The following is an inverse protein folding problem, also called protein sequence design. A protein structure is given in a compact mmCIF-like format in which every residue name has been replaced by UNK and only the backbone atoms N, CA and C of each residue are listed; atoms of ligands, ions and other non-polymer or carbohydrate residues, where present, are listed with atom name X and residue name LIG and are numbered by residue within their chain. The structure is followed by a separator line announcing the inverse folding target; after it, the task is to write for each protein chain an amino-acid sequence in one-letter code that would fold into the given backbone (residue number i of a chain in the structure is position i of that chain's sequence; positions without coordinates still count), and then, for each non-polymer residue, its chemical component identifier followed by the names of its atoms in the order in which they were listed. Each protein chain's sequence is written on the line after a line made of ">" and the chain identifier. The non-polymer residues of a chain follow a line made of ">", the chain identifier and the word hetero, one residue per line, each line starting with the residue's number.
data_IF_906678578862
#
_entry.id   IF_906678578862
#
_cell.length_a   1.000
_cell.length_b   1.000
_cell.length_c   1.000
_cell.angle_alpha   90.00
_cell.angle_beta   90.00
_cell.angle_gamma   90.00
#
_symmetry.space_group_name_H-M   'P 1'
#
loop_
_entity.id
_entity.type
_entity.pdbx_description
1 polymer ?
#
# COMPACT_ATOMS: atom_id res chain seq x y z
N UNK A 1 -48.44 -18.74 14.52
CA UNK A 1 -48.61 -18.07 13.04
C UNK A 1 -48.78 -16.47 13.16
N UNK A 2 -48.14 -16.39 11.80
CA UNK A 2 -48.37 -15.19 11.07
C UNK A 2 -48.61 -13.91 11.91
N UNK A 3 -47.57 -13.36 11.45
CA UNK A 3 -47.31 -11.82 11.44
C UNK A 3 -46.05 -11.22 10.63
N UNK A 4 -45.71 -11.76 9.49
CA UNK A 4 -46.21 -10.78 8.02
C UNK A 4 -44.93 -9.92 8.09
N UNK A 5 -43.85 -10.55 7.77
CA UNK A 5 -43.21 -10.20 6.43
C UNK A 5 -43.43 -8.66 5.99
N UNK A 6 -43.34 -7.59 6.30
CA UNK A 6 -44.12 -6.20 5.64
C UNK A 6 -42.57 -5.48 6.07
N UNK A 7 -41.15 -5.44 6.78
CA UNK A 7 -40.17 -4.18 6.30
C UNK A 7 -39.21 -4.85 5.57
N UNK A 8 -39.58 -4.45 3.91
CA UNK A 8 -38.69 -4.36 2.78
C UNK A 8 -38.89 -3.52 1.68
N UNK A 9 -39.14 -2.06 1.94
CA UNK A 9 -39.22 -1.34 0.90
C UNK A 9 -38.43 0.09 0.96
N UNK A 10 -37.33 0.53 0.74
CA UNK A 10 -36.20 1.45 0.59
C UNK A 10 -35.27 1.21 1.08
N UNK A 11 -34.21 -0.13 0.89
CA UNK A 11 -32.78 0.37 0.50
C UNK A 11 -32.38 1.05 -0.19
N UNK A 12 -32.23 2.76 0.07
CA UNK A 12 -31.69 3.78 -0.78
C UNK A 12 -31.20 3.19 -2.03
N UNK A 13 -30.92 3.80 -3.17
CA UNK A 13 -29.44 3.61 -4.57
C UNK A 13 -28.46 4.36 -4.18
N UNK A 14 -28.47 5.04 -3.05
CA UNK A 14 -27.43 5.65 -2.41
C UNK A 14 -26.39 4.33 -1.63
N UNK A 15 -27.27 3.60 -0.88
CA UNK A 15 -26.40 2.17 0.01
C UNK A 15 -25.99 1.39 -0.93
N UNK A 16 -26.63 0.68 -2.12
CA UNK A 16 -26.77 0.07 -3.41
C UNK A 16 -25.20 0.18 -3.76
N UNK A 17 -25.11 1.52 -4.43
CA UNK A 17 -23.85 2.13 -4.98
C UNK A 17 -22.82 2.33 -4.04
N UNK A 18 -23.15 2.39 -2.86
CA UNK A 18 -22.28 2.63 -2.03
C UNK A 18 -21.09 1.15 -1.20
N UNK A 19 -22.21 0.12 -1.08
CA UNK A 19 -21.79 -1.33 -1.21
C UNK A 19 -21.44 -1.97 -2.56
N UNK A 20 -21.84 -1.54 -3.91
CA UNK A 20 -20.94 -1.56 -4.92
C UNK A 20 -19.90 -1.39 -5.35
N UNK A 21 -19.56 0.02 -4.74
CA UNK A 21 -17.98 0.42 -5.00
C UNK A 21 -16.92 0.21 -3.54
N UNK A 22 -17.73 -0.06 -2.53
CA UNK A 22 -17.26 -0.89 -1.32
C UNK A 22 -17.09 -2.36 -1.68
N UNK A 23 -17.21 -3.31 -2.94
CA UNK A 23 -16.83 -3.93 -3.18
C UNK A 23 -15.43 -4.34 -3.63
N UNK A 24 -14.56 -5.21 -4.01
CA UNK A 24 -13.76 -5.51 -4.56
C UNK A 24 -13.58 -5.18 -6.18
N UNK A 25 -15.09 -5.72 -6.72
CA UNK A 25 -14.99 -5.50 -8.27
C UNK A 25 -15.70 -4.03 -8.15
N UNK A 26 -16.00 -3.01 -7.23
CA UNK A 26 -16.11 -1.59 -7.75
C UNK A 26 -14.49 -0.90 -7.38
N UNK A 27 -13.61 -1.34 -6.84
CA UNK A 27 -12.14 -0.42 -6.62
C UNK A 27 -11.46 -0.90 -7.51
N UNK A 28 -11.60 -1.97 -8.39
CA UNK A 28 -10.77 -2.55 -9.69
C UNK A 28 -11.18 -1.31 -10.97
N UNK A 29 -12.63 -0.94 -10.93
CA UNK A 29 -12.82 -0.50 -11.46
C UNK A 29 -12.87 1.47 -11.48
N UNK A 30 -13.00 1.95 -10.61
CA UNK A 30 -12.75 2.93 -10.60
C UNK A 30 -10.96 3.02 -10.32
N UNK A 31 -10.01 2.63 -10.20
CA UNK A 31 -8.69 2.12 -10.98
C UNK A 31 -8.67 1.88 -12.35
N UNK A 32 -9.22 1.80 -12.80
CA UNK A 32 -9.49 1.55 -14.37
C UNK A 32 -9.78 2.78 -14.79
N UNK A 33 -10.97 3.48 -14.06
CA UNK A 33 -11.38 5.16 -14.78
C UNK A 33 -10.67 6.14 -14.09
N UNK A 34 -9.63 5.97 -13.40
CA UNK A 34 -8.54 6.58 -12.91
C UNK A 34 -7.55 6.87 -13.68
N UNK A 35 -6.83 5.05 -14.47
CA UNK A 35 -6.10 5.17 -15.03
C UNK A 35 -6.51 5.65 -16.17
N UNK A 36 -7.79 5.37 -17.22
CA UNK A 36 -7.88 5.88 -18.01
C UNK A 36 -8.16 7.31 -18.69
N UNK A 37 -8.36 8.17 -17.18
CA UNK A 37 -9.01 9.13 -17.54
C UNK A 37 -7.50 10.06 -17.69
N UNK A 38 -6.03 9.65 -16.81
CA UNK A 38 -4.74 10.75 -16.31
C UNK A 38 -4.21 9.79 -17.92
N UNK A 39 -4.48 8.79 -19.09
CA UNK A 39 -4.18 8.36 -19.68
C UNK A 39 -4.42 9.82 -21.24
N UNK A 40 -5.40 9.99 -21.21
CA UNK A 40 -6.14 11.01 -22.03
C UNK A 40 -5.83 12.07 -21.53
N UNK A 41 -5.17 12.83 -20.73
CA UNK A 41 -4.51 13.37 -20.20
C UNK A 41 -3.67 13.98 -20.32
N UNK A 42 -2.79 13.13 -20.50
CA UNK A 42 -1.18 12.87 -20.50
C UNK A 42 -0.85 12.79 -22.05
N UNK A 43 -2.19 12.02 -22.87
CA UNK A 43 -2.25 11.93 -24.37
C UNK A 43 -1.90 13.77 -24.94
N UNK A 44 -2.91 14.54 -24.61
CA UNK A 44 -3.40 15.90 -24.66
C UNK A 44 -1.91 16.70 -24.09
N UNK A 45 -1.66 16.64 -23.28
CA UNK A 45 0.07 17.01 -22.68
C UNK A 45 1.10 16.87 -23.91
N UNK A 46 0.80 15.40 -24.82
CA UNK A 46 2.14 15.09 -25.51
C UNK A 46 1.75 15.70 -27.15
N UNK A 47 0.93 16.10 -27.14
CA UNK A 47 0.35 16.83 -28.42
C UNK A 47 0.44 18.09 -28.27
N UNK A 48 0.34 18.87 -27.35
CA UNK A 48 0.64 20.20 -27.01
C UNK A 48 2.07 20.41 -27.16
N UNK A 49 2.43 19.55 -26.42
CA UNK A 49 4.55 19.39 -26.33
C UNK A 49 4.83 19.01 -28.32
N UNK A 50 4.13 17.83 -28.80
CA UNK A 50 4.83 17.78 -29.76
C UNK A 50 4.52 19.17 -31.18
N UNK A 51 3.11 19.93 -30.93
CA UNK A 51 3.15 21.02 -31.89
C UNK A 51 1.91 20.72 -33.01
N UNK A 52 1.06 19.35 -32.65
CA UNK A 52 0.95 18.46 -33.55
C UNK A 52 -0.73 19.97 -33.82
N UNK A 53 -1.37 19.73 -34.98
CA UNK A 53 -2.36 20.32 -35.39
C UNK A 53 -3.58 19.72 -34.60
N UNK A 54 -4.53 20.72 -34.09
CA UNK A 54 -6.14 20.39 -33.31
C UNK A 54 -4.84 19.66 -31.72
N UNK A 55 -3.65 20.69 -31.11
CA UNK A 55 -3.05 19.74 -29.85
C UNK A 55 -4.04 20.80 -28.78
N UNK A 56 -4.12 21.91 -29.07
CA UNK A 56 -5.17 22.70 -27.96
C UNK A 56 -7.08 21.87 -28.00
N UNK A 57 -7.47 21.48 -28.40
CA UNK A 57 -8.71 20.43 -28.73
C UNK A 57 -8.31 19.57 -28.13
N UNK A 58 -7.24 18.86 -27.96
CA UNK A 58 -6.79 17.41 -27.68
C UNK A 58 -6.82 17.70 -26.05
N UNK A 59 -5.73 18.68 -26.02
CA UNK A 59 -5.47 19.68 -24.64
C UNK A 59 -6.81 19.66 -23.67
N UNK A 60 -7.80 20.55 -23.94
CA UNK A 60 -8.83 20.90 -23.97
C UNK A 60 -10.07 19.87 -23.01
N UNK A 61 -10.22 18.56 -24.09
CA UNK A 61 -10.49 17.10 -24.05
C UNK A 61 -9.67 16.87 -22.61
N UNK A 62 -8.42 16.82 -22.40
CA UNK A 62 -7.64 16.04 -21.80
C UNK A 62 -8.19 16.82 -20.14
N UNK A 63 -7.96 18.03 -19.98
CA UNK A 63 -7.70 18.81 -18.93
C UNK A 63 -9.44 18.58 -18.77
N UNK A 64 -10.08 18.73 -19.11
CA UNK A 64 -11.96 18.59 -19.38
C UNK A 64 -12.22 17.33 -18.45
N UNK A 65 -11.38 16.27 -18.89
CA UNK A 65 -11.52 14.28 -18.68
C UNK A 65 -11.23 14.41 -17.40
N UNK A 66 -10.10 15.22 -16.88
CA UNK A 66 -9.00 15.75 -15.24
C UNK A 66 -10.34 15.82 -14.79
N UNK A 67 -10.87 17.06 -14.68
CA UNK A 67 -12.23 17.58 -13.85
C UNK A 67 -12.93 16.77 -13.26
N UNK A 68 -13.25 15.87 -14.74
CA UNK A 68 -14.75 14.82 -14.18
C UNK A 68 -14.05 13.68 -13.38
N UNK A 69 -13.01 13.15 -13.65
CA UNK A 69 -12.64 12.30 -13.16
C UNK A 69 -12.13 12.46 -11.70
N UNK A 70 -11.56 13.77 -11.27
CA UNK A 70 -11.68 14.29 -10.02
C UNK A 70 -12.75 14.75 -9.54
N UNK A 71 -13.88 15.19 -10.09
CA UNK A 71 -14.63 15.08 -9.18
C UNK A 71 -15.10 14.26 -8.37
N UNK A 72 -15.47 12.84 -9.73
CA UNK A 72 -15.69 11.41 -9.20
C UNK A 72 -15.07 10.77 -8.23
N UNK A 73 -13.99 11.41 -7.99
CA UNK A 73 -13.31 10.77 -7.02
C UNK A 73 -13.72 11.25 -5.52
N UNK A 74 -13.73 12.70 -5.36
CA UNK A 74 -14.44 13.27 -4.40
C UNK A 74 -15.07 12.84 -3.59
N UNK A 75 -16.13 12.31 -4.82
CA UNK A 75 -17.18 11.52 -4.15
C UNK A 75 -16.85 9.77 -3.65
N UNK A 76 -15.43 9.40 -3.89
CA UNK A 76 -14.71 8.34 -3.19
C UNK A 76 -14.34 8.26 -1.78
N UNK A 77 -15.37 8.34 -0.95
CA UNK A 77 -14.92 8.22 0.75
C UNK A 77 -12.94 7.49 0.86
N UNK A 78 -12.44 8.43 0.92
CA UNK A 78 -11.07 7.50 1.52
C UNK A 78 -11.29 6.28 2.80
N UNK A 79 -12.03 4.90 1.70
CA UNK A 79 -11.46 4.14 3.21
C UNK A 79 -9.87 3.80 3.32
N UNK A 80 -9.84 4.68 4.88
CA UNK A 80 -8.78 4.42 5.22
C UNK A 80 -8.45 2.92 5.18
N UNK A 81 -7.32 3.14 4.37
CA UNK A 81 -6.87 1.10 4.57
C UNK A 81 -6.17 0.94 5.80
N UNK A 82 -7.30 0.00 6.14
CA UNK A 82 -7.08 -1.01 7.09
C UNK A 82 -6.38 -1.99 6.35
N UNK A 83 -5.11 -2.11 6.68
CA UNK A 83 -3.85 -2.64 6.37
C UNK A 83 -4.58 -4.41 5.85
N UNK A 84 -4.50 -4.31 4.53
CA UNK A 84 -4.76 -5.81 4.11
C UNK A 84 -4.19 -6.15 2.88
N UNK A 85 -2.74 -6.79 3.07
CA UNK A 85 -2.11 -7.73 2.31
C UNK A 85 -3.60 -8.71 1.24
N UNK A 86 -3.19 -8.20 0.39
CA UNK A 86 -3.83 -8.92 -1.41
C UNK A 86 -3.05 -9.22 -2.11
N UNK A 87 -1.67 -9.84 -1.47
CA UNK A 87 -1.52 -11.10 -2.55
C UNK A 87 -1.17 -12.25 -1.52
N UNK A 88 -1.83 -13.26 -2.26
CA UNK A 88 -1.61 -14.72 -1.90
C UNK A 88 -0.61 -15.08 -0.68
N UNK A 89 -0.84 -15.27 0.22
CA UNK A 89 0.08 -16.18 0.97
C UNK A 89 -0.23 -17.18 1.88
N UNK A 90 0.22 -18.34 1.55
CA UNK A 90 0.02 -19.63 2.11
C UNK A 90 0.23 -19.82 3.45
N UNK A 91 -0.69 -19.93 4.24
CA UNK A 91 -0.37 -19.66 5.80
C UNK A 91 0.14 -21.40 6.18
N UNK A 92 1.79 -21.77 6.10
CA UNK A 92 2.28 -22.79 6.47
C UNK A 92 3.02 -22.86 7.87
N UNK A 93 2.53 -23.14 9.31
CA UNK A 93 2.89 -22.71 10.29
C UNK A 93 4.80 -23.37 10.60
N UNK A 94 5.06 -22.42 12.01
CA UNK A 94 5.51 -23.31 13.12
C UNK A 94 7.52 -23.25 12.91
N UNK A 95 8.25 -23.04 13.37
CA UNK A 95 9.19 -23.50 13.61
C UNK A 95 10.27 -22.25 13.64
N UNK A 96 11.16 -21.82 14.78
CA UNK A 96 12.78 -21.84 15.21
C UNK A 96 13.15 -20.20 15.47
N UNK A 97 13.17 -19.95 16.77
CA UNK A 97 14.06 -19.06 17.41
C UNK A 97 15.12 -18.87 16.65
N UNK A 98 15.95 -17.89 16.34
CA UNK A 98 17.41 -17.72 16.26
C UNK A 98 18.07 -16.12 16.50
N UNK A 99 18.06 -15.75 17.87
CA UNK A 99 18.83 -14.78 18.38
C UNK A 99 19.50 -14.12 17.42
N UNK A 100 19.84 -12.60 18.20
CA UNK A 100 20.71 -11.34 18.34
C UNK A 100 20.53 -10.17 17.54
N UNK A 101 20.83 -8.96 18.30
CA UNK A 101 20.78 -8.41 19.22
C UNK A 101 19.87 -7.30 19.74
N UNK A 102 19.06 -7.29 20.93
CA UNK A 102 18.37 -5.91 21.42
C UNK A 102 19.28 -4.77 21.69
N UNK A 103 19.86 -4.02 20.75
CA UNK A 103 20.63 -2.61 21.67
C UNK A 103 19.62 -2.33 22.42
N UNK A 104 19.66 -2.67 23.68
CA UNK A 104 18.73 -1.84 25.00
C UNK A 104 19.17 -0.48 25.37
N UNK A 105 18.91 0.83 25.39
CA UNK A 105 19.16 1.73 25.80
C UNK A 105 18.66 1.77 26.77
N UNK A 106 18.70 2.41 27.85
CA UNK A 106 18.45 2.31 29.71
C UNK A 106 17.25 3.56 29.49
N UNK A 107 16.41 2.96 29.79
CA UNK A 107 14.97 3.70 30.49
C UNK A 107 15.79 4.05 32.19
N UNK A 108 16.17 5.06 32.20
CA UNK A 108 16.62 5.82 33.54
C UNK A 108 15.74 7.45 33.24
N UNK A 109 14.77 7.60 34.37
CA UNK A 109 14.17 8.90 34.74
C UNK A 109 15.21 9.61 35.30
N UNK A 110 15.47 10.55 34.14
CA UNK A 110 16.75 11.68 34.65
C UNK A 110 15.82 12.56 35.63
N UNK A 111 16.50 12.33 36.94
CA UNK A 111 15.99 13.21 38.01
C UNK A 111 16.84 14.21 38.12
N UNK A 112 16.26 15.88 37.54
CA UNK A 112 16.63 16.92 37.24
C UNK A 112 17.05 16.96 38.82
N UNK A 113 18.25 17.23 39.30
CA UNK A 113 18.65 17.69 41.25
C UNK A 113 18.80 19.32 40.63
N UNK A 114 17.89 20.01 41.38
CA UNK A 114 17.56 21.48 41.62
C UNK A 114 18.16 21.37 42.98
N UNK A 115 19.56 22.45 42.49
CA UNK A 115 20.38 22.59 43.93
C UNK A 115 19.50 23.62 45.04
N UNK A 116 20.10 23.36 46.36
CA UNK A 116 19.66 24.21 46.78
C UNK A 116 20.64 25.41 47.27
N UNK A 117 20.14 26.29 47.98
CA UNK A 117 21.01 27.37 48.84
C UNK A 117 21.47 28.76 47.70
N UNK A 118 21.14 29.56 47.72
CA UNK A 118 20.95 30.74 49.43
C UNK A 118 20.42 32.31 49.03
N UNK A 119 19.34 32.39 49.21
CA UNK A 119 19.12 34.02 49.68
C UNK A 119 17.82 34.07 50.69
N UNK A 120 18.27 34.18 52.24
CA UNK A 120 18.05 34.92 53.37
C UNK A 120 16.15 34.96 53.07
N UNK A 121 16.30 34.72 54.77
CA UNK A 121 15.19 35.45 55.32
C UNK A 121 14.86 36.78 55.49
N UNK A 122 12.98 37.44 55.22
CA UNK A 122 12.57 38.65 55.64
C UNK A 122 11.22 38.31 55.55
N UNK A 123 11.10 37.95 56.37
CA UNK A 123 9.40 38.30 56.96
C UNK A 123 8.99 39.81 56.55
N UNK A 124 8.17 40.05 54.90
CA UNK A 124 6.96 40.43 54.86
C UNK A 124 5.80 40.12 54.72
N UNK A 125 4.70 40.15 54.95
CA UNK A 125 3.30 40.22 54.52
C UNK A 125 2.71 40.62 53.44
N UNK A 126 2.04 39.50 52.72
CA UNK A 126 1.68 39.05 51.10
C UNK A 126 0.87 41.14 51.06
N UNK A 127 1.47 41.99 51.03
CA UNK A 127 1.19 43.45 49.98
C UNK A 127 0.62 42.86 48.88
N UNK A 128 -0.41 42.79 48.44
CA UNK A 128 -1.20 42.52 47.08
C UNK A 128 -0.73 43.80 46.19
N UNK A 129 0.08 43.94 45.97
CA UNK A 129 0.60 44.44 44.66
C UNK A 129 0.26 44.15 43.15
N UNK A 130 -0.27 45.02 42.13
CA UNK A 130 -0.72 44.76 40.98
C UNK A 130 0.18 43.77 40.27
N UNK A 131 1.63 44.20 40.58
CA UNK A 131 2.45 43.36 39.68
C UNK A 131 2.47 41.83 40.08
N UNK A 132 2.60 41.49 41.22
CA UNK A 132 2.02 40.29 41.60
C UNK A 132 0.67 38.79 41.07
N UNK A 133 0.18 40.01 40.37
CA UNK A 133 -1.37 39.23 39.44
C UNK A 133 -0.42 39.26 38.24
N UNK A 134 0.23 39.83 37.62
CA UNK A 134 0.57 39.52 36.49
C UNK A 134 1.63 38.42 36.24
N UNK A 135 2.63 38.55 37.48
CA UNK A 135 3.63 37.31 37.64
C UNK A 135 2.84 35.61 37.59
N UNK A 136 1.61 36.16 38.18
CA UNK A 136 0.81 34.74 38.39
C UNK A 136 0.37 34.14 37.21
N UNK A 137 -0.39 35.55 36.92
CA UNK A 137 -1.01 34.61 35.26
C UNK A 137 0.28 34.15 34.46
N UNK A 138 1.15 35.14 34.03
CA UNK A 138 2.54 34.29 32.95
C UNK A 138 2.74 33.17 34.11
N UNK A 139 2.70 32.83 34.63
CA UNK A 139 3.34 31.22 35.33
C UNK A 139 2.00 30.33 35.11
N UNK A 140 0.37 30.92 35.22
CA UNK A 140 -0.35 29.98 34.79
C UNK A 140 -0.85 29.67 33.18
N UNK A 141 -0.03 31.01 32.38
CA UNK A 141 -0.14 30.55 30.91
C UNK A 141 1.21 29.91 30.60
N UNK A 142 1.90 29.99 31.22
CA UNK A 142 3.35 28.95 31.01
C UNK A 142 3.02 27.27 30.89
N UNK A 143 2.20 27.55 32.20
CA UNK A 143 1.63 26.19 32.87
C UNK A 143 1.09 25.64 31.62
N UNK A 144 -0.15 26.27 30.85
CA UNK A 144 -1.30 25.81 30.00
C UNK A 144 -0.09 25.63 28.39
N UNK A 145 0.69 26.63 28.09
CA UNK A 145 1.41 26.33 27.54
C UNK A 145 2.48 24.70 27.72
N UNK A 146 2.73 24.35 28.25
CA UNK A 146 3.28 22.52 29.10
C UNK A 146 2.44 22.04 28.29
N UNK A 147 1.01 22.01 29.26
CA UNK A 147 0.00 21.18 29.14
C UNK A 147 -0.27 21.09 27.85
N UNK A 148 0.06 22.24 26.75
CA UNK A 148 -0.83 21.89 25.67
C UNK A 148 0.37 21.28 24.69
N UNK A 149 1.48 21.54 25.23
CA UNK A 149 3.01 21.18 24.47
C UNK A 149 2.74 19.63 24.83
N UNK A 150 2.21 18.86 26.05
CA UNK A 150 2.24 17.47 26.65
C UNK A 150 1.35 16.68 25.82
N UNK A 151 -0.39 17.46 25.85
CA UNK A 151 -0.76 17.43 24.83
C UNK A 151 -0.63 16.79 23.26
N UNK A 152 0.05 17.57 22.41
CA UNK A 152 0.42 17.63 21.36
C UNK A 152 1.55 16.48 21.48
N UNK A 153 2.52 16.35 21.92
CA UNK A 153 3.74 15.33 22.15
C UNK A 153 2.72 13.72 22.75
N UNK A 154 1.78 13.97 23.52
CA UNK A 154 1.36 12.79 23.67
C UNK A 154 0.26 12.08 22.35
N UNK A 155 -0.10 13.10 21.62
CA UNK A 155 -0.76 13.26 19.86
C UNK A 155 0.21 12.89 19.38
N UNK A 156 1.52 13.22 18.97
CA UNK A 156 2.41 12.42 18.24
C UNK A 156 3.36 11.32 18.16
N UNK A 157 3.36 10.83 19.88
CA UNK A 157 3.80 9.89 20.13
C UNK A 157 3.12 8.82 19.44
N UNK A 158 1.63 8.63 19.79
CA UNK A 158 0.69 8.17 19.09
C UNK A 158 0.45 7.92 17.16
N UNK A 159 0.94 8.96 16.24
CA UNK A 159 1.24 8.64 15.95
C UNK A 159 3.02 8.05 15.34
N UNK A 160 3.65 8.24 16.15
CA UNK A 160 5.70 7.55 16.01
C UNK A 160 4.65 5.55 15.88
N UNK A 161 4.10 5.60 16.72
CA UNK A 161 3.89 4.18 17.07
C UNK A 161 2.73 3.92 15.99
N UNK A 162 2.02 4.44 15.44
CA UNK A 162 1.41 4.00 13.85
C UNK A 162 2.49 3.93 12.86
N UNK A 163 3.18 4.81 12.83
CA UNK A 163 4.84 4.44 11.57
C UNK A 163 5.45 3.39 12.10
N UNK A 164 5.56 3.12 13.25
CA UNK A 164 6.33 1.87 13.69
C UNK A 164 5.41 0.46 13.11
N UNK A 165 4.27 0.85 13.28
CA UNK A 165 3.61 -0.34 12.73
C UNK A 165 3.96 -0.57 11.27
N UNK A 166 3.86 0.50 10.40
CA UNK A 166 3.49 0.39 9.13
C UNK A 166 4.88 -0.14 8.54
N UNK A 167 6.40 0.49 9.35
CA UNK A 167 7.65 0.39 9.04
C UNK A 167 7.48 -1.50 9.45
N UNK A 168 7.16 -1.84 10.39
CA UNK A 168 6.77 -3.31 10.90
C UNK A 168 6.64 -4.21 9.78
N UNK A 169 5.27 -3.48 9.00
CA UNK A 169 4.82 -4.42 8.10
C UNK A 169 5.41 -4.29 6.51
N UNK A 170 6.21 -3.16 6.55
CA UNK A 170 7.00 -2.65 5.15
C UNK A 170 8.11 -4.08 4.98
N UNK A 171 9.11 -3.99 6.46
CA UNK A 171 9.75 -5.12 6.67
C UNK A 171 9.16 -6.07 6.12
N UNK A 172 8.14 -6.97 7.03
CA UNK A 172 7.69 -7.74 6.70
C UNK A 172 7.26 -8.22 5.13
N UNK A 173 6.90 -7.14 4.16
CA UNK A 173 6.13 -7.13 2.68
C UNK A 173 7.56 -7.25 1.78
N UNK A 174 8.49 -6.58 2.56
CA UNK A 174 10.29 -7.25 1.86
C UNK A 174 10.93 -8.01 2.18
N UNK A 175 10.73 -8.84 2.94
CA UNK A 175 11.04 -10.31 3.38
C UNK A 175 10.01 -11.35 2.55
N UNK A 176 8.96 -10.97 2.61
CA UNK A 176 8.00 -11.88 1.39
C UNK A 176 8.64 -11.64 0.03
N UNK A 177 8.78 -10.62 -0.59
CA UNK A 177 9.49 -9.78 -1.93
C UNK A 177 10.50 -11.02 -1.95
N UNK A 178 11.92 -11.52 -0.96
CA UNK A 178 12.73 -11.77 -1.37
C UNK A 178 12.70 -13.19 -1.53
N UNK A 179 11.44 -13.98 -0.98
CA UNK A 179 11.07 -15.22 -0.41
C UNK A 179 10.47 -15.62 -2.29
N UNK A 180 9.70 -14.32 -2.82
CA UNK A 180 9.04 -14.62 -3.73
C UNK A 180 9.90 -14.44 -5.10
N UNK A 181 10.95 -13.59 -4.79
CA UNK A 181 12.42 -13.84 -5.58
C UNK A 181 13.09 -14.99 -6.14
N UNK A 182 13.37 -15.50 -4.73
CA UNK A 182 14.26 -17.04 -4.80
C UNK A 182 13.31 -18.38 -4.80
N UNK A 183 11.91 -17.92 -5.22
CA UNK A 183 10.98 -19.53 -5.22
C UNK A 183 11.10 -18.71 -7.29
N UNK A 184 10.76 -17.64 -7.88
CA UNK A 184 10.96 -16.88 -9.05
C UNK A 184 11.96 -18.19 -9.71
N UNK A 185 13.62 -17.83 -9.34
CA UNK A 185 14.27 -18.20 -9.71
C UNK A 185 14.81 -19.52 -9.85
N UNK A 186 13.68 -20.54 -8.97
CA UNK A 186 13.52 -21.83 -8.74
C UNK A 186 13.10 -21.97 -9.79
N UNK A 187 11.66 -21.68 -9.57
CA UNK A 187 10.87 -22.01 -11.03
C UNK A 187 11.20 -21.62 -12.21
N UNK A 188 11.97 -20.53 -12.32
CA UNK A 188 12.66 -20.89 -13.63
C UNK A 188 13.07 -21.79 -14.14
N UNK A 189 14.55 -21.73 -13.10
CA UNK A 189 15.46 -23.02 -13.34
C UNK A 189 14.66 -24.73 -13.41
N UNK A 190 13.92 -24.61 -12.84
CA UNK A 190 13.22 -26.12 -12.94
C UNK A 190 12.24 -25.89 -14.58
N UNK A 191 11.74 -24.76 -14.89
CA UNK A 191 11.28 -24.82 -15.93
C UNK A 191 12.51 -24.97 -17.33
N UNK A 192 13.09 -24.09 -17.46
CA UNK A 192 14.55 -24.16 -18.37
C UNK A 192 14.66 -26.06 -18.29
N UNK A 193 14.77 -26.93 -17.04
CA UNK A 193 15.08 -27.98 -17.24
C UNK A 193 13.87 -29.11 -18.35
N UNK A 194 12.80 -28.28 -18.10
CA UNK A 194 11.89 -29.10 -18.76
C UNK A 194 11.81 -29.04 -19.86
N UNK A 195 11.78 -27.24 -20.53
CA UNK A 195 11.96 -26.87 -21.88
C UNK A 195 13.19 -27.60 -22.86
N UNK A 196 14.13 -28.15 -21.92
CA UNK A 196 15.43 -29.39 -22.51
C UNK A 196 14.98 -30.54 -22.54
N UNK A 197 14.27 -31.08 -21.87
CA UNK A 197 13.51 -32.16 -21.96
C UNK A 197 12.63 -32.13 -23.07
N UNK A 198 11.65 -31.26 -23.14
CA UNK A 198 10.66 -31.20 -24.67
C UNK A 198 11.76 -30.65 -25.80
N UNK A 199 12.35 -29.89 -25.79
CA UNK A 199 13.38 -29.73 -27.06
C UNK A 199 14.16 -31.38 -26.88
N UNK A 200 14.76 -32.10 -26.50
CA UNK A 200 15.09 -33.16 -26.52
C UNK A 200 14.13 -34.33 -26.71
N UNK A 201 13.11 -34.65 -26.42
CA UNK A 201 11.88 -35.07 -27.10
C UNK A 201 11.18 -34.78 -27.88
N UNK A 202 11.20 -33.72 -28.40
CA UNK A 202 10.85 -33.09 -30.18
C UNK A 202 11.79 -33.20 -31.06
N UNK A 203 13.22 -33.76 -30.71
CA UNK A 203 14.42 -34.11 -31.71
C UNK A 203 14.00 -35.57 -31.98
N UNK A 204 13.89 -36.40 -30.89
CA UNK A 204 13.48 -37.74 -31.15
C UNK A 204 12.04 -37.86 -32.00
N UNK A 205 11.25 -37.35 -31.91
CA UNK A 205 9.80 -37.33 -32.63
C UNK A 205 10.24 -36.96 -34.14
N UNK A 206 11.32 -36.07 -34.22
CA UNK A 206 11.22 -35.28 -35.64
C UNK A 206 12.03 -36.86 -36.46
N UNK A 207 13.39 -37.54 -35.43
CA UNK A 207 13.94 -38.51 -36.28
C UNK A 207 13.16 -39.90 -36.64
N UNK A 208 12.10 -39.80 -35.51
CA UNK A 208 11.25 -40.96 -35.89
C UNK A 208 10.47 -40.60 -36.93
N UNK A 209 9.86 -39.49 -37.41
CA UNK A 209 9.06 -39.14 -38.13
C UNK A 209 9.64 -39.44 -39.66
N UNK A 210 10.81 -38.60 -39.68
CA UNK A 210 12.07 -38.90 -40.91
C UNK A 210 12.04 -40.48 -40.92
N UNK A 211 12.40 -41.31 -40.27
CA UNK A 211 13.06 -42.42 -40.18
C UNK A 211 11.44 -43.82 -40.88
N UNK A 212 10.47 -43.18 -40.26
CA UNK A 212 9.34 -43.43 -40.96
C UNK A 212 9.01 -43.33 -42.65
N UNK A 213 9.06 -41.80 -42.79
CA UNK A 213 8.64 -41.41 -43.95
C UNK A 213 10.15 -42.04 -44.78
N UNK A 214 11.34 -42.46 -44.29
CA UNK A 214 12.48 -43.33 -45.13
C UNK A 214 11.95 -44.95 -45.71
N UNK A 215 11.21 -45.54 -44.48
CA UNK A 215 10.78 -46.52 -44.60
C UNK A 215 9.64 -47.18 -45.66
N UNK A 216 8.57 -45.46 -45.92
CA UNK A 216 7.24 -45.26 -46.48
C UNK A 216 7.92 -45.74 -48.07
N UNK A 217 9.09 -44.61 -48.21
CA UNK A 217 9.76 -44.49 -49.20
C UNK A 217 10.52 -45.31 -49.97
N UNK A 218 11.22 -46.73 -49.59
CA UNK A 218 11.76 -47.88 -49.45
C UNK A 218 10.78 -48.87 -49.88
N UNK A 219 9.36 -48.49 -49.01
CA UNK A 219 8.34 -49.55 -49.86
C UNK A 219 7.79 -49.16 -51.11
N UNK A 220 7.89 -47.70 -50.94
CA UNK A 220 7.26 -47.53 -52.07
C UNK A 220 8.09 -47.88 -53.55
N UNK A 221 9.05 -47.74 -53.51
CA UNK A 221 9.92 -47.84 -54.40
C UNK A 221 9.99 -49.51 -54.69
N UNK A 222 9.96 -50.45 -53.65
CA UNK A 222 10.48 -51.80 -53.49
C UNK A 222 8.64 -52.35 -54.79
N UNK A 223 7.60 -51.26 -54.66
CA UNK A 223 6.34 -51.86 -55.22
C UNK A 223 6.44 -51.14 -56.52
N UNK A 224 7.30 -49.98 -56.87
CA UNK A 224 7.12 -49.65 -58.32
C UNK A 224 8.62 -50.12 -59.20
N UNK A 225 9.15 -51.14 -58.38
CA UNK A 225 9.96 -51.78 -59.16
C UNK A 225 9.76 -53.48 -59.54
N UNK A 226 8.45 -53.16 -60.86
CA UNK A 226 8.20 -54.29 -61.56
C UNK A 226 7.75 -53.73 -62.98
#
# INVERSE_FOLDING_TARGET
>A
MMEKDTINRKRGLGQKLQDFMASYRGKVIMNYAYSWGAAIVIAGTLFKLTHLPGANLMLWIGMGTEVLVFFISAFDLPNQQAGSTAGGVIVVGDGAQANQPVVSVPNQPVSATVGANNYSSGNTTPAFTPEMEETTQAYIDQLKEMTEMLSHFTAQAESLSHDAEQMSALNRNLAGINAIYEMQLRSASTQINTIDQVHEQTRKMARQIEELNAVYARMLQAVQVK
#
